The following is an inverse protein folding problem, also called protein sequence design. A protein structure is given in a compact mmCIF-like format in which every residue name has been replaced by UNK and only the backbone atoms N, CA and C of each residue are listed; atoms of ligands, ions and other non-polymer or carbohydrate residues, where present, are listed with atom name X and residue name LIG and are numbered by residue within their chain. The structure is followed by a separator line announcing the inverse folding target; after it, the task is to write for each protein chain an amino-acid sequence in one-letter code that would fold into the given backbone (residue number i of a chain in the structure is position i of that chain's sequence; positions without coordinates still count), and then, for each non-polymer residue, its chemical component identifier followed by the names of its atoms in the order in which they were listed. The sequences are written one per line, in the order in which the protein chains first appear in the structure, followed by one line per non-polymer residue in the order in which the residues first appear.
data_IF_294033897100
#
_entry.id   IF_294033897100
#
_cell.length_a   1.000
_cell.length_b   1.000
_cell.length_c   1.000
_cell.angle_alpha   90.00
_cell.angle_beta   90.00
_cell.angle_gamma   90.00
#
_symmetry.space_group_name_H-M   'P 1'
#
loop_
_entity.id
_entity.type
_entity.pdbx_description
1 polymer ?
#
# COMPACT_ATOMS: atom_id res chain seq x y z
N UNK A 1 -1.42 3.16 20.96
CA UNK A 1 -1.08 3.57 22.06
C UNK A 1 0.37 4.08 22.17
N UNK A 2 0.61 5.59 23.10
CA UNK A 2 2.12 5.39 23.00
C UNK A 2 2.86 4.70 24.08
N UNK A 3 3.70 4.34 23.74
CA UNK A 3 4.90 3.31 24.04
C UNK A 3 4.93 4.20 25.29
N UNK A 4 5.37 4.82 25.55
CA UNK A 4 6.01 5.80 26.55
C UNK A 4 5.73 6.17 27.74
N UNK A 5 3.32 6.86 27.26
CA UNK A 5 3.02 7.45 28.62
C UNK A 5 1.41 6.58 28.72
N UNK A 6 1.27 5.51 27.55
CA UNK A 6 0.31 4.49 27.67
C UNK A 6 -1.16 4.96 27.58
N UNK A 7 -1.01 6.18 27.07
CA UNK A 7 -2.53 6.97 26.14
C UNK A 7 -2.60 6.69 25.03
N UNK A 8 -3.82 6.53 24.30
CA UNK A 8 -4.28 6.29 23.03
C UNK A 8 -4.33 8.13 22.78
N UNK A 9 -3.14 8.64 22.28
CA UNK A 9 -3.36 10.29 21.80
C UNK A 9 -1.84 10.35 20.91
N UNK A 10 -1.78 9.39 20.18
CA UNK A 10 -0.82 8.78 18.81
C UNK A 10 -1.09 9.96 17.62
N UNK A 11 -0.09 10.85 17.33
CA UNK A 11 -0.83 11.41 15.72
C UNK A 11 0.26 10.67 14.97
N UNK A 12 -0.28 11.03 13.72
CA UNK A 12 1.19 11.20 12.49
C UNK A 12 1.73 12.00 11.97
N UNK A 13 2.73 11.92 12.03
CA UNK A 13 3.75 13.34 11.44
C UNK A 13 3.73 13.06 9.77
N UNK A 14 3.28 14.25 9.52
CA UNK A 14 3.58 14.38 7.62
C UNK A 14 4.54 15.64 7.61
N UNK A 15 5.01 14.79 6.38
CA UNK A 15 6.23 15.39 6.03
C UNK A 15 6.11 16.42 4.45
N UNK A 16 6.51 17.44 3.92
CA UNK A 16 6.05 18.37 3.20
C UNK A 16 5.42 19.85 3.26
N UNK A 17 5.22 20.46 2.25
CA UNK A 17 4.64 20.99 2.06
C UNK A 17 2.90 21.14 2.35
N UNK A 18 2.42 21.40 3.43
CA UNK A 18 1.31 20.83 3.69
C UNK A 18 -0.16 21.80 2.91
N UNK A 19 -0.95 21.07 1.60
CA UNK A 19 -2.13 21.44 1.17
C UNK A 19 -2.77 22.43 2.76
N UNK A 20 -3.96 23.00 2.15
CA UNK A 20 -4.84 23.92 3.59
C UNK A 20 -5.73 23.12 4.18
N UNK A 21 -6.58 21.99 3.63
CA UNK A 21 -6.92 20.66 4.43
C UNK A 21 -5.75 20.11 5.49
N UNK A 22 -4.83 19.63 5.36
CA UNK A 22 -3.63 19.44 5.93
C UNK A 22 -3.16 20.40 7.35
N UNK A 23 -3.03 21.47 6.44
CA UNK A 23 -3.03 22.48 7.69
C UNK A 23 -3.80 22.94 8.47
N UNK A 24 -4.85 22.69 8.22
CA UNK A 24 -6.37 22.45 9.32
C UNK A 24 -6.24 21.35 10.02
N UNK A 25 -6.32 20.42 9.30
CA UNK A 25 -5.89 19.00 10.34
C UNK A 25 -4.88 19.40 11.66
N UNK A 26 -3.76 19.73 10.93
CA UNK A 26 -2.81 20.55 12.13
C UNK A 26 -2.86 21.23 13.23
N UNK A 27 -3.75 22.26 12.76
CA UNK A 27 -4.59 22.85 13.93
C UNK A 27 -5.04 22.33 14.80
N UNK A 28 -5.98 21.44 13.95
CA UNK A 28 -6.95 20.83 15.25
C UNK A 28 -6.07 19.67 16.04
N UNK A 29 -5.07 19.66 15.91
CA UNK A 29 -3.89 18.75 16.75
C UNK A 29 -4.62 17.03 15.80
N UNK A 30 -4.99 16.90 14.59
CA UNK A 30 -5.18 15.12 14.35
C UNK A 30 -4.19 15.01 13.67
N UNK A 31 -2.84 16.08 12.82
CA UNK A 31 -1.29 15.34 12.28
C UNK A 31 -0.54 16.32 13.76
N UNK A 32 0.70 16.04 13.11
CA UNK A 32 2.05 17.07 13.40
C UNK A 32 2.57 16.97 12.06
N UNK A 33 2.68 18.14 11.83
CA UNK A 33 3.43 18.59 10.54
C UNK A 33 5.34 18.53 10.67
N UNK A 34 5.84 17.83 10.39
CA UNK A 34 7.18 17.94 9.90
C UNK A 34 7.60 18.57 9.05
N UNK A 35 8.97 19.18 8.98
CA UNK A 35 9.75 19.49 7.97
C UNK A 35 9.44 19.16 6.26
N UNK A 36 10.63 19.68 5.43
CA UNK A 36 9.88 19.10 3.67
C UNK A 36 11.33 18.68 4.01
N UNK A 37 12.14 17.93 4.68
CA UNK A 37 13.53 17.04 4.40
C UNK A 37 13.20 16.10 5.04
N UNK A 38 13.34 14.57 4.69
CA UNK A 38 12.82 13.20 5.66
C UNK A 38 14.23 13.04 5.63
N UNK A 39 14.29 12.26 6.65
CA UNK A 39 15.81 11.22 7.00
C UNK A 39 15.10 10.07 7.87
N UNK A 40 15.57 9.00 7.35
CA UNK A 40 15.42 7.51 7.30
C UNK A 40 15.19 7.32 8.88
N UNK A 41 15.33 8.25 10.26
CA UNK A 41 14.99 7.98 11.43
C UNK A 41 13.82 8.91 11.99
N UNK A 42 13.26 9.62 11.63
CA UNK A 42 12.14 10.00 11.63
C UNK A 42 11.14 9.77 11.67
N UNK A 43 10.39 10.24 13.00
CA UNK A 43 9.37 9.86 13.47
C UNK A 43 8.37 9.56 13.08
N UNK A 44 7.64 8.56 12.79
CA UNK A 44 6.32 8.57 12.44
C UNK A 44 5.10 8.91 12.80
N UNK A 45 5.05 8.98 13.82
CA UNK A 45 4.09 9.24 15.02
C UNK A 45 4.64 10.10 16.18
N UNK A 46 3.72 10.85 16.54
CA UNK A 46 4.29 11.77 18.08
C UNK A 46 2.93 11.70 18.86
N UNK A 47 3.08 11.36 20.38
CA UNK A 47 2.07 11.54 21.13
C UNK A 47 1.89 12.90 21.47
N UNK A 48 1.04 13.64 21.38
CA UNK A 48 0.14 14.12 22.26
C UNK A 48 -0.06 14.66 23.44
N UNK A 49 -0.03 13.91 24.12
CA UNK A 49 -0.16 13.98 25.64
C UNK A 49 1.51 14.22 26.17
N UNK A 50 2.45 13.40 25.51
CA UNK A 50 3.40 13.52 26.34
C UNK A 50 5.21 13.83 25.05
N UNK A 51 4.36 14.27 23.92
CA UNK A 51 5.16 14.43 22.87
C UNK A 51 6.18 13.62 22.66
N UNK A 52 6.11 12.40 23.22
CA UNK A 52 7.04 11.10 22.74
C UNK A 52 6.67 10.86 21.06
N UNK A 53 8.16 10.72 20.52
CA UNK A 53 7.98 10.23 19.00
C UNK A 53 8.82 8.86 18.94
N UNK A 54 8.25 8.12 17.87
CA UNK A 54 8.65 6.73 17.68
C UNK A 54 8.14 6.39 16.13
N UNK A 55 8.68 5.05 15.78
CA UNK A 55 8.47 4.46 14.67
C UNK A 55 8.75 4.99 13.73
N UNK A 56 9.47 4.74 12.61
CA UNK A 56 10.02 5.60 11.11
C UNK A 56 9.04 5.45 10.41
N UNK A 57 8.95 6.28 9.37
CA UNK A 57 8.19 6.26 7.72
C UNK A 57 8.58 5.00 7.51
N UNK A 58 10.14 4.41 7.62
CA UNK A 58 10.18 3.18 7.35
C UNK A 58 10.45 1.78 8.07
N UNK A 59 9.45 2.39 8.89
CA UNK A 59 8.98 0.63 10.04
C UNK A 59 8.29 0.32 8.52
N UNK A 60 7.92 -0.92 9.19
CA UNK A 60 7.21 -2.02 7.79
C UNK A 60 5.41 -1.60 8.44
N UNK A 61 5.12 -1.47 8.14
CA UNK A 61 3.41 -1.89 8.13
C UNK A 61 3.03 -3.02 9.19
N UNK A 62 1.49 -3.14 9.64
CA UNK A 62 1.63 -4.26 10.27
C UNK A 62 1.33 -5.49 8.81
N UNK A 63 0.73 -5.35 8.09
CA UNK A 63 0.34 -6.10 6.81
C UNK A 63 1.89 -6.86 6.08
N UNK A 64 2.98 -5.52 6.25
CA UNK A 64 4.21 -5.94 5.57
C UNK A 64 4.86 -7.47 6.75
N UNK A 65 4.85 -6.98 7.90
CA UNK A 65 5.64 -7.97 9.19
C UNK A 65 4.63 -9.22 8.93
N UNK A 66 3.36 -9.13 8.51
CA UNK A 66 2.31 -10.27 8.56
C UNK A 66 3.08 -10.87 7.13
N UNK A 67 3.21 -10.53 5.65
CA UNK A 67 3.52 -11.03 4.73
C UNK A 67 5.02 -11.52 5.18
N UNK A 68 6.21 -10.79 6.02
CA UNK A 68 7.17 -11.46 6.19
C UNK A 68 7.10 -12.68 7.06
N UNK A 69 6.25 -12.71 8.30
CA UNK A 69 5.91 -13.54 8.84
C UNK A 69 5.35 -15.46 7.84
N UNK A 70 5.02 -15.01 7.23
CA UNK A 70 3.90 -15.81 5.96
C UNK A 70 4.59 -16.83 5.29
N UNK A 71 5.78 -15.95 4.71
CA UNK A 71 7.54 -16.30 4.14
C UNK A 71 8.09 -16.80 4.76
N UNK A 72 8.23 -16.44 6.07
CA UNK A 72 8.99 -16.86 6.68
C UNK A 72 10.53 -16.31 6.70
N UNK A 73 10.66 -15.02 6.41
CA UNK A 73 11.81 -14.07 6.04
C UNK A 73 11.73 -12.98 6.82
N UNK A 74 12.66 -12.20 6.28
CA UNK A 74 13.02 -10.68 7.23
C UNK A 74 12.25 -9.85 6.52
N UNK A 75 11.43 -8.44 6.99
CA UNK A 75 11.00 -7.61 6.22
C UNK A 75 12.07 -6.96 5.11
N UNK A 76 13.47 -6.96 5.71
CA UNK A 76 14.40 -6.19 4.53
C UNK A 76 14.73 -7.44 3.26
N UNK A 77 14.40 -8.20 3.55
CA UNK A 77 14.26 -9.53 2.14
C UNK A 77 13.12 -9.21 1.18
N UNK A 78 11.98 -9.13 1.93
CA UNK A 78 10.32 -8.55 1.12
C UNK A 78 11.04 -7.12 0.55
N UNK A 79 11.19 -5.93 1.28
CA UNK A 79 11.41 -4.94 0.25
C UNK A 79 12.47 -5.15 -0.55
N UNK A 80 13.60 -5.72 -0.03
CA UNK A 80 14.60 -6.04 -1.31
C UNK A 80 14.11 -6.69 -2.47
N UNK A 81 13.31 -7.86 -2.51
CA UNK A 81 12.50 -8.73 -3.38
C UNK A 81 11.57 -7.85 -4.07
N UNK A 82 11.06 -7.70 -3.60
CA UNK A 82 9.44 -7.04 -4.15
C UNK A 82 8.85 -5.56 -3.61
N UNK A 83 9.40 -4.67 -3.11
CA UNK A 83 9.71 -3.49 -2.77
C UNK A 83 8.31 -3.27 -1.52
N UNK A 84 8.03 -2.25 -1.04
CA UNK A 84 7.29 -1.84 0.23
C UNK A 84 5.94 -1.69 -0.35
N UNK A 85 5.14 -1.11 0.93
CA UNK A 85 3.49 -0.35 0.48
C UNK A 85 2.92 -2.17 0.46
N UNK A 86 3.23 -3.00 1.42
CA UNK A 86 1.93 -4.25 0.68
C UNK A 86 0.96 -4.09 1.88
N UNK A 87 -0.32 -4.27 1.11
CA UNK A 87 -1.64 -4.28 2.04
C UNK A 87 -2.68 -5.64 1.75
N UNK A 88 -2.99 -6.19 2.47
CA UNK A 88 -3.95 -7.66 2.74
C UNK A 88 -5.19 -7.07 2.32
N UNK A 89 -5.88 -8.15 1.31
CA UNK A 89 -6.60 -7.64 0.63
C UNK A 89 -7.92 -8.67 0.47
N UNK A 90 -7.29 -10.38 0.97
CA UNK A 90 -8.31 -10.93 1.54
C UNK A 90 -7.67 -11.62 2.51
N UNK A 91 -8.65 -12.81 3.10
CA UNK A 91 -8.53 -13.82 3.97
C UNK A 91 -8.78 -15.06 3.40
N UNK A 92 -7.91 -15.74 2.59
CA UNK A 92 -8.40 -17.48 2.94
C UNK A 92 -9.37 -17.62 1.95
N UNK A 93 -9.74 -16.94 0.43
CA UNK A 93 -10.45 -17.70 -0.69
C UNK A 93 -10.18 -19.08 -1.19
N UNK A 94 -8.79 -19.79 -0.84
CA UNK A 94 -8.19 -20.73 -1.25
C UNK A 94 -7.28 -21.61 -0.44
N UNK A 95 -6.96 -21.05 0.56
CA UNK A 95 -5.64 -21.63 1.36
C UNK A 95 -4.18 -20.40 0.58
N UNK A 96 -4.39 -19.50 -0.02
CA UNK A 96 -4.09 -18.30 -0.10
C UNK A 96 -4.15 -16.53 0.49
N UNK A 97 -3.31 -16.39 0.98
CA UNK A 97 -3.31 -14.81 1.58
C UNK A 97 -3.16 -13.93 0.50
N UNK A 98 -3.72 -12.75 0.02
CA UNK A 98 -3.58 -12.08 -1.08
C UNK A 98 -3.18 -10.72 -0.38
N UNK A 99 -1.93 -9.95 -0.73
CA UNK A 99 -1.49 -8.75 -0.68
C UNK A 99 -1.40 -7.99 -1.93
N UNK A 100 -1.30 -6.36 -1.86
CA UNK A 100 -1.26 -5.52 -3.02
C UNK A 100 -0.25 -5.20 -2.61
N UNK A 101 0.13 -4.28 -3.67
CA UNK A 101 1.28 -2.85 -3.55
C UNK A 101 1.02 -1.64 -4.64
N UNK A 102 0.76 -0.35 -4.12
CA UNK A 102 0.69 0.69 -4.69
C UNK A 102 -1.02 1.31 -4.62
N UNK A 103 -1.00 2.79 -4.90
CA UNK A 103 -1.87 3.33 -5.18
C UNK A 103 -2.46 4.14 -6.13
N UNK A 104 -3.09 3.60 -7.19
CA UNK A 104 -4.38 2.51 -6.75
C UNK A 104 -3.33 1.32 -7.07
N UNK A 105 -4.10 -0.08 -6.62
CA UNK A 105 -3.45 -0.96 -6.71
C UNK A 105 -3.02 -1.49 -7.72
N UNK A 106 -1.82 -2.26 -7.89
CA UNK A 106 -0.21 -1.85 -9.26
C UNK A 106 -0.24 -3.83 -9.19
N UNK A 107 -0.48 -4.25 -8.02
CA UNK A 107 0.62 -5.57 -7.82
C UNK A 107 0.11 -6.20 -7.07
N UNK A 108 0.04 -7.73 -7.32
CA UNK A 108 -1.13 -8.77 -6.22
C UNK A 108 -0.19 -9.85 -6.04
N UNK A 109 0.31 -10.10 -4.59
CA UNK A 109 1.41 -10.88 -4.53
C UNK A 109 0.29 -12.16 -3.18
N UNK A 110 0.46 -13.19 -3.88
CA UNK A 110 -0.43 -14.54 -2.98
C UNK A 110 0.83 -15.22 -2.40
N UNK A 111 0.48 -15.67 -1.39
CA UNK A 111 1.29 -16.52 -0.31
C UNK A 111 0.40 -17.79 0.15
N UNK A 112 0.77 -19.01 -0.80
CA UNK A 112 0.41 -20.50 -0.64
C UNK A 112 1.05 -21.18 0.19
N UNK A 113 1.07 -22.71 0.37
CA UNK A 113 1.94 -23.73 0.83
C UNK A 113 2.95 -23.45 0.11
N UNK A 114 4.31 -23.32 0.22
CA UNK A 114 5.89 -23.30 0.30
C UNK A 114 6.00 -22.49 -1.33
N UNK A 115 4.46 -21.51 -1.40
CA UNK A 115 4.79 -20.64 -3.02
C UNK A 115 4.40 -19.26 -2.89
N UNK A 116 4.76 -18.48 -3.43
CA UNK A 116 4.45 -17.34 -3.64
C UNK A 116 4.07 -16.65 -5.25
N UNK A 117 3.03 -16.31 -5.18
CA UNK A 117 2.44 -15.92 -6.49
C UNK A 117 2.59 -14.35 -6.52
N UNK A 118 3.14 -13.57 -7.93
CA UNK A 118 3.13 -12.58 -7.93
C UNK A 118 2.14 -12.36 -9.60
N UNK A 119 1.02 -11.31 -9.31
CA UNK A 119 0.25 -11.48 -9.80
C UNK A 119 -0.52 -10.06 -10.61
N UNK A 120 -0.98 -10.06 -11.66
CA UNK A 120 -2.25 -8.50 -11.76
C UNK A 120 -3.32 -8.67 -10.25
N UNK A 121 -3.62 -7.18 -9.97
CA UNK A 121 -4.47 -6.83 -9.34
C UNK A 121 -5.94 -7.50 -9.58
N UNK A 122 -6.18 -7.59 -10.84
CA UNK A 122 -7.71 -8.30 -11.10
C UNK A 122 -7.62 -9.61 -10.59
N UNK A 123 -6.16 -10.22 -10.53
CA UNK A 123 -6.75 -12.05 -10.24
C UNK A 123 -6.62 -12.20 -8.84
N UNK A 124 -5.94 -10.80 -7.69
CA UNK A 124 -6.53 -11.20 -6.46
C UNK A 124 -8.05 -11.64 -5.60
N UNK A 125 -8.02 -12.88 -5.08
CA UNK A 125 -9.04 -13.26 -4.78
C UNK A 125 -9.16 -14.85 -5.95
N UNK A 126 -9.07 -14.65 -7.02
CA UNK A 126 -9.13 -15.70 -8.03
C UNK A 126 -7.54 -16.90 -8.50
N UNK A 127 -7.30 -17.90 -7.43
CA UNK A 127 -6.15 -18.20 -7.97
C UNK A 127 -5.88 -18.92 -8.70
N UNK A 128 -7.34 -19.13 -9.59
CA UNK A 128 -7.05 -19.89 -11.45
C UNK A 128 -6.44 -18.80 -11.94
N UNK A 129 -7.66 -17.84 -12.07
CA UNK A 129 -6.82 -16.45 -12.86
C UNK A 129 -5.41 -16.14 -12.55
N UNK A 130 -5.12 -15.95 -10.99
CA UNK A 130 -4.03 -15.73 -10.44
C UNK A 130 -2.71 -17.18 -11.12
N UNK A 131 -2.73 -18.36 -11.52
CA UNK A 131 -1.89 -19.25 -11.92
C UNK A 131 -1.85 -18.44 -13.19
N UNK A 132 -2.80 -18.57 -14.19
CA UNK A 132 -2.74 -18.59 -15.64
C UNK A 132 -1.91 -17.27 -15.86
N UNK A 133 -2.23 -16.52 -15.03
CA UNK A 133 -1.66 -14.86 -15.64
C UNK A 133 -0.68 -13.66 -14.82
N UNK A 134 -0.53 -15.14 -13.81
CA UNK A 134 1.03 -14.41 -12.65
C UNK A 134 1.79 -15.25 -12.65
N UNK A 135 3.28 -14.99 -11.85
CA UNK A 135 3.98 -16.10 -11.93
C UNK A 135 4.45 -16.36 -10.81
N UNK A 136 5.07 -17.55 -9.99
CA UNK A 136 5.16 -18.43 -8.84
C UNK A 136 6.43 -18.73 -8.75
N UNK A 137 7.00 -18.47 -7.36
CA UNK A 137 8.63 -18.19 -6.99
C UNK A 137 8.40 -19.54 -6.27
N UNK A 138 9.90 -19.71 -5.43
CA UNK A 138 10.17 -20.44 -3.99
C UNK A 138 10.39 -19.19 -3.12
N UNK A 139 10.36 -19.63 -1.99
CA UNK A 139 10.81 -18.83 -0.64
C UNK A 139 12.43 -18.75 -0.88
N UNK A 140 12.79 -19.52 -1.88
CA UNK A 140 14.90 -19.79 -2.18
C UNK A 140 15.07 -18.65 -3.48
N UNK A 141 13.88 -18.56 -4.11
CA UNK A 141 13.89 -17.12 -5.40
C UNK A 141 14.06 -15.97 -4.86
N UNK A 142 13.53 -15.89 -3.51
CA UNK A 142 13.05 -14.67 -2.96
C UNK A 142 14.86 -14.29 -2.68
N UNK A 143 14.97 -15.17 -1.37
CA UNK A 143 16.38 -15.06 -0.32
C UNK A 143 17.27 -14.79 -1.70
N UNK A 144 17.47 -15.68 -2.49
CA UNK A 144 18.62 -16.08 -3.54
C UNK A 144 18.98 -15.45 -4.80
N UNK A 145 17.84 -15.22 -5.31
CA UNK A 145 17.15 -14.35 -6.39
C UNK A 145 16.33 -13.44 -6.01
N UNK A 146 15.96 -12.05 -5.76
CA UNK A 146 15.46 -11.53 -5.50
C UNK A 146 15.57 -10.56 -6.53
N UNK A 147 15.95 -10.32 -7.48
CA UNK A 147 16.43 -9.92 -9.08
C UNK A 147 15.14 -10.26 -9.75
N UNK A 148 14.61 -11.42 -9.78
CA UNK A 148 13.70 -12.00 -10.69
C UNK A 148 12.16 -11.71 -10.20
N UNK A 149 11.81 -11.61 -8.74
CA UNK A 149 10.78 -11.20 -8.33
C UNK A 149 10.36 -10.05 -8.14
N UNK A 150 11.71 -8.67 -8.63
CA UNK A 150 11.68 -7.36 -8.52
C UNK A 150 11.03 -6.92 -9.65
N UNK A 151 11.71 -7.97 -11.07
CA UNK A 151 11.34 -7.82 -12.38
C UNK A 151 9.79 -8.20 -12.86
N UNK A 152 9.56 -8.87 -12.43
CA UNK A 152 8.16 -9.69 -12.08
C UNK A 152 7.11 -8.64 -11.81
N UNK A 153 7.13 -8.20 -10.35
CA UNK A 153 6.46 -7.05 -9.69
C UNK A 153 6.33 -5.62 -10.79
N UNK A 154 7.98 -5.22 -11.31
CA UNK A 154 7.44 -3.88 -12.04
C UNK A 154 7.10 -4.55 -13.33
N UNK A 155 6.73 -5.48 -14.03
CA UNK A 155 6.58 -5.85 -15.14
C UNK A 155 5.01 -5.91 -14.66
N UNK A 156 4.21 -6.28 -13.97
CA UNK A 156 2.51 -6.36 -13.57
C UNK A 156 2.68 -4.97 -12.98
N UNK A 157 3.13 -4.68 -12.22
CA UNK A 157 3.01 -2.66 -12.20
C UNK A 157 3.22 -1.79 -13.15
N UNK A 158 4.37 -1.89 -14.11
CA UNK A 158 4.15 -1.09 -15.20
C UNK A 158 3.10 -1.40 -16.20
N UNK A 159 2.41 -2.42 -16.60
CA UNK A 159 1.64 -3.14 -16.99
C UNK A 159 0.09 -2.18 -16.69
N UNK A 160 -0.33 -2.22 -15.08
CA UNK A 160 -1.35 -2.02 -14.69
C UNK A 160 -1.42 -0.24 -14.75
N UNK A 161 -0.25 0.36 -14.60
CA UNK A 161 -0.19 2.04 -14.43
C UNK A 161 -0.15 2.61 -15.74
N UNK A 162 -0.33 1.81 -17.10
CA UNK A 162 -1.13 1.99 -18.65
C UNK A 162 -2.31 1.99 -18.42
N UNK A 163 -3.20 1.29 -17.33
CA UNK A 163 -4.72 1.20 -17.47
C UNK A 163 -5.38 2.10 -17.17
N UNK A 164 -4.79 3.31 -15.87
CA UNK A 164 -4.90 4.09 -15.39
C UNK A 164 -5.43 5.31 -16.21
N UNK A 165 -6.57 5.85 -15.08
CA UNK A 165 -7.34 6.87 -15.68
C UNK A 165 -7.37 8.24 -14.81
N UNK A 166 -6.97 9.18 -15.11
CA UNK A 166 -7.07 10.65 -14.67
C UNK A 166 -8.11 10.96 -14.45
N UNK A 167 -8.67 11.35 -13.25
CA UNK A 167 -9.68 11.95 -12.49
C UNK A 167 -9.43 13.60 -12.97
N UNK A 168 -9.87 14.44 -13.51
CA UNK A 168 -10.20 15.87 -14.09
C UNK A 168 -10.30 16.47 -12.69
N UNK A 169 -11.40 15.89 -11.94
CA UNK A 169 -11.89 16.94 -10.61
C UNK A 169 -11.27 16.73 -9.04
N UNK A 170 -10.84 15.43 -8.84
CA UNK A 170 -9.87 15.44 -7.83
C UNK A 170 -8.40 15.43 -7.76
N UNK A 171 -8.00 15.18 -9.92
CA UNK A 171 -6.42 14.99 -9.51
C UNK A 171 -5.88 14.17 -9.26
N UNK A 172 -5.96 12.94 -9.04
CA UNK A 172 -5.28 11.91 -8.91
C UNK A 172 -5.56 10.74 -9.99
N UNK A 173 -4.73 9.98 -10.32
CA UNK A 173 -5.39 8.48 -11.01
C UNK A 173 -5.75 7.52 -10.67
N UNK A 174 -6.58 7.04 -10.87
CA UNK A 174 -7.66 5.88 -10.07
C UNK A 174 -7.58 4.30 -11.27
N UNK A 175 -7.96 3.24 -10.48
CA UNK A 175 -8.34 2.60 -11.63
C UNK A 175 -9.34 2.47 -12.22
N UNK A 176 -9.17 1.68 -13.32
CA UNK A 176 -10.28 1.67 -14.84
C UNK A 176 -11.79 1.41 -14.33
N UNK A 177 -12.08 0.26 -13.56
CA UNK A 177 -13.54 0.31 -12.44
C UNK A 177 -13.61 0.97 -11.41
N UNK A 178 -12.99 1.92 -11.21
CA UNK A 178 -12.97 3.10 -10.47
C UNK A 178 -13.31 4.40 -11.41
N UNK A 179 -13.44 4.37 -12.63
CA UNK A 179 -14.09 5.49 -13.42
C UNK A 179 -15.20 5.26 -13.94
N UNK A 180 -16.46 6.52 -13.62
CA UNK A 180 -17.48 6.48 -14.06
C UNK A 180 -17.33 6.55 -15.97
N UNK A 181 -18.16 5.89 -16.80
CA UNK A 181 -18.13 6.29 -18.56
C UNK A 181 -18.45 7.14 -18.25
N UNK A 182 -19.26 8.38 -17.57
CA UNK A 182 -19.54 9.74 -17.81
C UNK A 182 -18.21 10.71 -17.53
N UNK A 183 -18.18 11.27 -18.41
CA UNK A 183 -17.29 12.19 -18.61
C UNK A 183 -16.09 12.48 -18.16
N UNK A 184 -15.16 10.88 -17.85
CA UNK A 184 -14.12 10.24 -17.45
C UNK A 184 -13.90 11.12 -16.38
N UNK A 185 -15.03 11.00 -15.14
CA UNK A 185 -14.18 10.94 -13.91
C UNK A 185 -14.47 10.20 -12.99
N UNK A 186 -13.81 9.95 -11.68
CA UNK A 186 -13.98 8.63 -10.85
C UNK A 186 -15.46 8.56 -10.34
N UNK A 187 -15.41 7.45 -10.04
CA UNK A 187 -17.13 7.25 -9.26
C UNK A 187 -17.29 8.13 -8.12
N UNK A 188 -16.22 8.61 -7.01
CA UNK A 188 -16.17 9.41 -5.95
C UNK A 188 -16.41 10.84 -6.52
N UNK A 189 -15.67 11.12 -7.23
CA UNK A 189 -16.38 12.41 -8.06
C UNK A 189 -17.82 12.30 -8.52
N UNK A 190 -17.95 11.53 -9.33
CA UNK A 190 -19.75 11.16 -10.09
C UNK A 190 -20.69 11.67 -9.14
N UNK A 191 -20.78 10.72 -8.04
CA UNK A 191 -21.18 10.70 -6.83
C UNK A 191 -21.33 11.92 -6.24
N UNK A 192 -20.06 12.62 -5.42
CA UNK A 192 -20.49 14.01 -4.86
C UNK A 192 -20.82 15.25 -5.76
N UNK A 193 -19.79 15.23 -7.01
CA UNK A 193 -20.40 16.45 -7.53
C UNK A 193 -21.05 16.20 -9.13
N UNK A 194 -21.47 15.17 -9.30
CA UNK A 194 -22.84 15.25 -10.51
C UNK A 194 -23.53 14.39 -10.19
N UNK A 195 -24.10 13.88 -8.98
CA UNK A 195 -25.32 13.35 -8.83
C UNK A 195 -25.83 11.87 -9.37
N UNK A 196 -24.37 11.36 -9.65
CA UNK A 196 -24.90 9.81 -10.23
C UNK A 196 -24.38 8.58 -8.83
N UNK A 197 -25.65 8.39 -8.34
CA UNK A 197 -25.41 7.24 -7.41
C UNK A 197 -25.52 5.67 -8.43
N UNK A 198 -24.55 4.92 -8.09
CA UNK A 198 -24.37 3.87 -8.61
C UNK A 198 -25.28 2.85 -9.15
#
# INVERSE_FOLDING_TARGET
MCPECGVEDAVRVVHGMPTAELALAAERGLVALAGCIVFEDQAAFVCRGCSHEWGSHDDPTTDERELADLLGVGVEDVVRAVGAGWRRVSLDDAGVDWFVSGEPAQVALGVGLGTLTLAPVAAAGDVEVAWDQGRSFSRDDLLCSPGWLAAAADEFARARRRSFRWCPTCRRPHAPEDFSGYRGVCNDCAGRHHGIDR
#
